data_IF_694075666567
#
_entry.id   IF_694075666567
#
_cell.length_a   1.000
_cell.length_b   1.000
_cell.length_c   1.000
_cell.angle_alpha   90.00
_cell.angle_beta   90.00
_cell.angle_gamma   90.00
#
_symmetry.space_group_name_H-M   'P 1'
#
loop_
_entity.id
_entity.type
_entity.pdbx_description
1 polymer ?
#
# COMPACT_ATOMS: atom_id res chain seq x y z
N UNK A 1 -9.25 10.91 12.21
CA UNK A 1 -8.66 9.41 11.97
C UNK A 1 -10.59 9.04 12.12
N UNK A 2 -10.77 8.43 11.14
CA UNK A 2 -11.88 7.63 10.36
C UNK A 2 -11.50 6.86 9.46
N UNK A 3 -12.03 5.53 9.98
CA UNK A 3 -11.61 4.08 8.96
C UNK A 3 -12.45 4.71 7.48
N UNK A 4 -11.37 4.35 6.38
CA UNK A 4 -12.06 4.18 5.20
C UNK A 4 -13.34 3.72 5.30
N UNK A 5 -14.75 4.43 4.55
CA UNK A 5 -15.67 3.92 4.70
C UNK A 5 -16.04 3.36 2.84
N UNK A 6 -16.80 2.01 2.80
CA UNK A 6 -16.39 0.68 2.21
C UNK A 6 -16.42 1.59 0.58
N UNK A 7 -17.04 2.33 0.52
CA UNK A 7 -17.86 3.37 -0.43
C UNK A 7 -16.33 3.94 -1.08
N UNK A 8 -15.31 4.66 -0.04
CA UNK A 8 -14.13 4.87 -0.20
C UNK A 8 -12.82 3.70 -0.94
N UNK A 9 -13.22 3.27 -0.09
CA UNK A 9 -12.67 1.72 -0.59
C UNK A 9 -12.96 1.11 -2.16
N UNK A 10 -14.04 1.28 -2.58
CA UNK A 10 -14.42 0.89 -4.32
C UNK A 10 -13.43 1.51 -4.71
N UNK A 11 -13.00 3.03 -4.75
CA UNK A 11 -11.48 3.26 -5.34
C UNK A 11 -10.68 3.08 -5.52
N UNK A 12 -9.72 2.43 -4.71
CA UNK A 12 -8.43 2.02 -4.02
C UNK A 12 -8.56 0.58 -4.06
N UNK A 13 -10.08 0.04 -4.62
CA UNK A 13 -10.32 -1.58 -4.66
C UNK A 13 -9.69 -2.08 -5.50
N UNK A 14 -9.05 -1.58 -6.62
CA UNK A 14 -8.56 -1.86 -7.90
C UNK A 14 -7.00 -2.23 -7.70
N UNK A 15 -6.43 -0.59 -7.17
CA UNK A 15 -5.12 -0.72 -6.92
C UNK A 15 -4.83 -1.92 -5.47
N UNK A 16 -5.83 -2.22 -4.65
CA UNK A 16 -5.87 -3.15 -3.48
C UNK A 16 -5.66 -4.54 -4.39
N UNK A 17 -6.16 -4.78 -4.99
CA UNK A 17 -6.43 -6.28 -5.96
C UNK A 17 -4.86 -6.39 -6.85
N UNK A 18 -4.67 -5.00 -7.35
CA UNK A 18 -3.19 -4.96 -7.72
C UNK A 18 -1.95 -5.45 -6.55
N UNK A 19 -2.09 -4.96 -5.88
CA UNK A 19 -1.28 -5.13 -4.27
C UNK A 19 -0.88 -6.51 -3.56
N UNK A 20 -2.58 -7.11 -3.48
CA UNK A 20 -2.39 -8.49 -3.13
C UNK A 20 -2.50 -9.41 -4.18
N UNK A 21 -2.44 -9.04 -5.78
CA UNK A 21 -1.62 -9.42 -6.51
C UNK A 21 0.18 -10.13 -6.74
N UNK A 22 0.58 -8.81 -5.16
CA UNK A 22 2.37 -9.28 -5.27
C UNK A 22 2.58 -10.35 -4.34
N UNK A 23 3.38 -10.94 -5.02
CA UNK A 23 3.74 -12.51 -4.68
C UNK A 23 4.40 -12.19 -3.07
N UNK A 24 3.81 -12.75 -1.83
CA UNK A 24 4.41 -12.67 -0.86
C UNK A 24 3.53 -11.64 0.29
N UNK A 25 3.34 -11.16 -0.77
CA UNK A 25 2.34 -10.02 0.11
C UNK A 25 1.03 -10.74 0.88
N UNK A 26 0.86 -10.69 2.56
CA UNK A 26 -0.21 -10.87 3.03
C UNK A 26 -1.04 -9.70 3.85
N UNK A 27 -2.17 -9.03 3.16
CA UNK A 27 -3.08 -8.70 3.84
C UNK A 27 -3.38 -9.17 5.36
N UNK A 28 -3.24 -8.13 6.16
CA UNK A 28 -3.82 -8.25 7.89
C UNK A 28 -5.14 -8.11 8.05
N UNK A 29 -5.21 -6.67 7.84
CA UNK A 29 -6.42 -6.17 7.77
C UNK A 29 -6.75 -4.99 6.62
N UNK A 30 -7.70 -4.74 6.25
CA UNK A 30 -8.00 -3.64 5.18
C UNK A 30 -7.04 -2.60 5.09
N UNK A 31 -6.55 -2.19 3.98
CA UNK A 31 -5.46 -1.10 4.15
C UNK A 31 -4.02 -1.69 4.57
N UNK A 32 -3.90 -2.56 5.18
CA UNK A 32 -2.42 -3.05 5.74
C UNK A 32 -2.15 -4.25 5.37
N UNK A 33 -0.82 -3.78 4.60
CA UNK A 33 -0.21 -5.02 3.58
C UNK A 33 1.54 -5.58 4.18
N UNK A 34 1.23 -6.56 4.60
CA UNK A 34 2.73 -7.57 4.93
C UNK A 34 3.52 -8.14 4.26
N UNK A 35 5.24 -7.74 4.63
CA UNK A 35 5.98 -8.55 3.27
C UNK A 35 6.76 -9.09 4.47
N UNK A 36 7.09 -10.35 4.31
CA UNK A 36 8.20 -11.33 5.69
C UNK A 36 7.99 -11.04 6.99
N UNK A 37 6.60 -10.03 7.37
CA UNK A 37 6.52 -9.84 8.57
C UNK A 37 6.65 -8.02 8.59
N UNK A 38 7.20 -7.63 7.44
CA UNK A 38 7.09 -6.39 8.02
C UNK A 38 5.96 -5.53 7.33
N UNK A 39 5.62 -4.42 7.98
CA UNK A 39 4.50 -3.73 7.41
C UNK A 39 4.86 -3.24 5.67
N UNK A 40 4.47 -2.86 4.60
CA UNK A 40 5.19 -3.28 3.35
C UNK A 40 4.55 -1.63 3.06
N UNK A 41 2.92 -1.67 3.33
CA UNK A 41 2.40 -0.72 2.65
C UNK A 41 0.94 -0.56 3.92
N UNK A 42 0.62 1.10 4.43
CA UNK A 42 -0.43 1.05 5.01
C UNK A 42 -1.40 2.21 4.40
N UNK A 43 -2.30 2.00 4.55
CA UNK A 43 -3.43 3.21 4.89
C UNK A 43 -4.00 3.70 5.67
N UNK A 44 -3.89 5.50 5.37
CA UNK A 44 -4.55 5.72 6.44
C UNK A 44 -5.52 6.93 5.78
N UNK A 45 -6.41 7.44 6.34
CA UNK A 45 -7.81 8.36 6.38
C UNK A 45 -7.15 9.51 6.91
N UNK A 46 -7.19 10.28 6.65
CA UNK A 46 -7.02 11.72 7.57
C UNK A 46 -8.26 12.74 7.11
N UNK A 47 -8.83 13.21 8.01
CA UNK A 47 -10.15 13.72 7.52
C UNK A 47 -10.66 13.09 5.95
N UNK A 48 -10.66 13.86 5.10
CA UNK A 48 -10.90 13.95 3.52
C UNK A 48 -9.80 13.60 2.73
N UNK A 49 -8.52 12.78 3.38
CA UNK A 49 -7.58 12.49 2.55
C UNK A 49 -6.97 11.44 2.65
N UNK A 50 -6.36 10.26 1.74
CA UNK A 50 -6.14 8.93 2.27
C UNK A 50 -4.74 9.50 1.86
N UNK A 51 -3.58 8.47 2.60
CA UNK A 51 -2.33 8.52 2.54
C UNK A 51 -1.75 6.69 2.50
N UNK A 52 -0.80 6.89 1.67
CA UNK A 52 -0.66 5.17 1.45
C UNK A 52 1.19 5.35 2.17
N UNK A 53 1.26 5.18 3.07
CA UNK A 53 2.69 4.97 3.88
C UNK A 53 3.31 3.79 3.35
N UNK A 54 4.53 3.74 2.46
CA UNK A 54 5.37 2.29 2.29
C UNK A 54 6.46 2.64 2.95
N UNK A 55 7.00 2.14 3.78
CA UNK A 55 8.15 2.01 4.41
C UNK A 55 8.21 3.69 4.89
N UNK A 56 8.91 4.48 4.66
CA UNK A 56 9.70 5.88 5.07
C UNK A 56 8.87 7.11 4.25
N UNK A 57 8.42 5.90 2.84
CA UNK A 57 7.44 7.05 2.19
C UNK A 57 6.45 6.97 2.14
N UNK A 58 5.64 8.40 2.34
CA UNK A 58 4.07 8.26 2.57
C UNK A 58 3.86 9.22 1.27
N UNK A 59 2.55 8.79 0.63
CA UNK A 59 1.79 9.66 -0.47
C UNK A 59 0.72 9.77 -0.39
N UNK A 60 0.09 10.83 -0.73
CA UNK A 60 -0.99 11.77 -0.89
C UNK A 60 -1.73 10.71 -1.85
N UNK A 61 -2.91 9.94 -1.62
CA UNK A 61 -3.89 9.93 -2.56
C UNK A 61 -4.84 10.67 -2.93
N UNK A 62 -5.00 10.71 -4.75
CA UNK A 62 -5.61 12.03 -4.82
C UNK A 62 -6.73 11.13 -5.97
N UNK A 63 -8.22 11.51 -5.45
CA UNK A 63 -9.38 10.85 -5.97
C UNK A 63 -10.08 11.69 -7.24
N UNK A 64 -10.12 10.37 -8.38
CA UNK A 64 -9.82 9.10 -8.35
C UNK A 64 -8.71 8.54 -8.61
N UNK A 65 -8.49 7.35 -8.16
CA UNK A 65 -7.10 6.94 -8.23
C UNK A 65 -6.67 6.67 -9.87
N UNK A 66 -6.26 7.07 -10.58
CA UNK A 66 -5.90 6.98 -11.95
C UNK A 66 -4.89 5.80 -11.63
N UNK A 67 -5.18 4.81 -13.09
CA UNK A 67 -3.63 3.91 -13.32
C UNK A 67 -2.31 4.74 -13.26
N UNK A 68 -2.27 6.00 -13.43
CA UNK A 68 -0.42 6.34 -13.31
C UNK A 68 -0.25 6.10 -11.89
N UNK A 69 -1.16 6.65 -10.97
CA UNK A 69 -1.04 7.08 -9.64
C UNK A 69 -1.39 5.42 -8.83
N UNK A 70 -1.70 4.54 -9.55
CA UNK A 70 -1.80 3.04 -8.96
C UNK A 70 -0.51 2.06 -9.21
N UNK A 71 -0.15 2.44 -10.21
CA UNK A 71 1.33 2.07 -11.50
C UNK A 71 2.41 2.71 -10.08
N UNK A 72 2.86 3.75 -9.40
CA UNK A 72 3.78 4.46 -9.04
C UNK A 72 3.90 3.89 -7.47
N UNK A 73 2.68 3.39 -6.46
CA UNK A 73 2.62 3.04 -5.40
C UNK A 73 2.74 1.81 -5.86
N UNK A 74 2.60 0.69 -6.45
CA UNK A 74 2.65 -0.41 -6.89
C UNK A 74 4.58 -0.84 -7.12
N UNK A 75 4.91 0.20 -7.81
CA UNK A 75 6.52 0.10 -8.11
C UNK A 75 7.25 0.62 -7.27
N UNK A 76 6.88 1.93 -5.96
CA UNK A 76 7.47 1.93 -4.83
C UNK A 76 7.40 0.48 -3.67
N UNK A 77 6.42 0.04 -3.88
CA UNK A 77 5.86 -0.71 -2.99
C UNK A 77 6.86 -2.40 -3.42
N UNK A 78 6.96 -2.36 -4.61
CA UNK A 78 8.15 -3.49 -5.21
C UNK A 78 9.57 -3.04 -4.90
N UNK A 79 10.16 -2.26 -5.18
CA UNK A 79 11.24 -1.55 -4.24
C UNK A 79 11.56 -1.57 -3.22
N UNK A 80 10.38 -0.82 -2.10
CA UNK A 80 10.72 -1.30 -0.83
C UNK A 80 10.69 -2.75 -0.61
N UNK A 81 10.01 -3.91 -0.97
CA UNK A 81 10.38 -5.43 -1.31
C UNK A 81 11.50 -6.23 -1.38
N UNK A 82 11.73 -5.17 -2.54
CA UNK A 82 13.39 -5.62 -2.53
C UNK A 82 14.13 -5.08 -1.51
N UNK A 83 14.05 -3.94 -1.02
CA UNK A 83 14.92 -3.71 -0.43
C UNK A 83 14.78 -4.55 1.20
N UNK A 84 13.94 -4.96 1.71
CA UNK A 84 13.43 -6.09 2.95
C UNK A 84 14.34 -7.12 2.32
N UNK A 85 14.34 -7.52 1.61
CA UNK A 85 14.43 -8.54 0.99
C UNK A 85 16.33 -8.74 0.51
N UNK A 86 16.58 -7.86 0.34
CA UNK A 86 18.18 -7.77 0.24
C UNK A 86 18.82 -7.12 1.84
N UNK A 87 18.31 -6.38 2.92
CA UNK A 87 18.53 -6.73 3.88
C UNK A 87 18.30 -8.11 4.63
N UNK A 88 17.37 -8.51 4.32
CA UNK A 88 17.15 -10.19 4.56
C UNK A 88 18.13 -10.75 4.55
N UNK A 89 19.19 -10.88 3.48
CA UNK A 89 20.26 -11.42 3.09
C UNK A 89 21.56 -10.86 3.75
N UNK A 90 21.37 -9.78 4.35
CA UNK A 90 22.99 -9.91 4.72
C UNK A 90 22.60 -9.71 6.23
N UNK A 91 21.90 -10.55 7.22
CA UNK A 91 22.00 -11.43 8.10
C UNK A 91 22.00 -13.10 7.74
#
# INVERSE_FOLDING_TARGET
MRHARPDDLENINSLMKELRNIAGIREKQTGHLYFKGKNVIHFHIDQDDIYADIGDSRIKLTFPVDKDQSAVIVEKVRHYMFEITEESKRH
#
